data_IF_681772858025
#
_entry.id   IF_681772858025
#
_cell.length_a   1.000
_cell.length_b   1.000
_cell.length_c   1.000
_cell.angle_alpha   90.00
_cell.angle_beta   90.00
_cell.angle_gamma   90.00
#
_symmetry.space_group_name_H-M   'P 1'
#
loop_
_entity.id
_entity.type
_entity.pdbx_description
1 polymer ?
#
# COMPACT_ATOMS: atom_id res chain seq x y z
N UNK A 1 -11.52 17.77 -8.83
CA UNK A 1 -11.74 17.28 -7.11
C UNK A 1 -12.29 15.54 -7.63
N UNK A 2 -11.43 14.92 -6.77
CA UNK A 2 -11.26 13.76 -7.09
C UNK A 2 -13.12 13.16 -6.58
N UNK A 3 -13.82 12.96 -6.83
CA UNK A 3 -15.40 12.32 -6.24
C UNK A 3 -15.24 10.81 -6.16
N UNK A 4 -14.52 9.89 -5.81
CA UNK A 4 -14.60 8.17 -5.72
C UNK A 4 -15.62 7.90 -4.18
N UNK A 5 -16.97 7.62 -4.26
CA UNK A 5 -17.75 7.63 -3.20
C UNK A 5 -17.13 6.53 -2.15
N UNK A 6 -16.69 5.51 -2.75
CA UNK A 6 -16.27 4.55 -1.76
C UNK A 6 -14.85 4.93 -0.83
N UNK A 7 -13.97 6.44 -1.19
CA UNK A 7 -13.03 6.69 -0.39
C UNK A 7 -13.77 6.90 1.01
N UNK A 8 -14.87 8.00 1.10
CA UNK A 8 -15.37 8.42 2.66
C UNK A 8 -15.78 7.13 3.49
N UNK A 9 -16.30 5.91 3.11
CA UNK A 9 -16.24 4.73 3.65
C UNK A 9 -15.24 3.83 4.07
N UNK A 10 -14.16 4.30 3.46
CA UNK A 10 -12.69 3.60 3.30
C UNK A 10 -12.11 4.13 4.75
N UNK A 11 -12.17 5.47 4.42
CA UNK A 11 -11.64 6.11 5.81
C UNK A 11 -11.94 6.41 6.78
N UNK A 12 -13.64 5.98 6.62
CA UNK A 12 -15.04 6.00 8.23
C UNK A 12 -14.48 4.84 8.88
N UNK A 13 -14.40 3.36 8.39
CA UNK A 13 -13.37 1.88 9.02
C UNK A 13 -12.35 1.95 8.98
N UNK A 14 -11.34 2.64 8.12
CA UNK A 14 -9.91 3.66 9.16
C UNK A 14 -9.78 4.02 10.24
N UNK A 15 -10.63 5.12 10.44
CA UNK A 15 -10.82 5.43 11.89
C UNK A 15 -11.22 4.91 12.77
N UNK A 16 -11.90 3.12 12.64
CA UNK A 16 -12.09 2.80 14.11
C UNK A 16 -10.75 2.08 14.38
N UNK A 17 -10.54 2.07 15.46
CA UNK A 17 -9.58 1.80 16.04
C UNK A 17 -8.77 0.31 15.81
N UNK A 18 -9.59 -1.05 15.90
CA UNK A 18 -9.15 -2.15 16.00
C UNK A 18 -9.13 -2.66 14.61
N UNK A 19 -10.32 -2.65 13.75
CA UNK A 19 -10.36 -2.63 12.41
C UNK A 19 -9.07 -1.73 11.78
N UNK A 20 -8.71 -0.93 11.71
CA UNK A 20 -7.89 0.15 10.86
C UNK A 20 -6.83 -0.30 11.22
N UNK A 21 -5.99 -0.96 12.68
CA UNK A 21 -4.72 -1.27 12.30
C UNK A 21 -5.00 -3.16 11.78
N UNK A 22 -5.67 -3.84 11.30
CA UNK A 22 -5.82 -4.89 11.05
C UNK A 22 -5.88 -4.59 9.28
N UNK A 23 -6.33 -3.51 9.02
CA UNK A 23 -6.66 -3.00 7.64
C UNK A 23 -5.35 -2.41 7.03
N UNK A 24 -4.03 -1.84 7.64
CA UNK A 24 -3.04 -1.25 7.49
C UNK A 24 -1.89 -2.54 7.59
N UNK A 25 -2.18 -3.24 8.22
CA UNK A 25 -1.33 -4.62 8.05
C UNK A 25 -1.97 -5.38 6.91
N UNK A 26 -2.49 -5.51 6.52
CA UNK A 26 -3.51 -5.99 5.11
C UNK A 26 -2.61 -5.26 4.04
N UNK A 27 -3.11 -3.98 3.83
CA UNK A 27 -2.14 -3.26 3.16
C UNK A 27 -0.63 -3.06 2.84
N UNK A 28 0.05 -2.89 4.64
CA UNK A 28 1.21 -2.94 4.18
C UNK A 28 2.11 -4.63 3.87
N UNK A 29 1.35 -5.50 3.94
CA UNK A 29 1.43 -7.03 3.52
C UNK A 29 1.26 -7.04 2.00
N UNK A 30 0.47 -6.53 1.50
CA UNK A 30 0.53 -6.18 0.07
C UNK A 30 1.30 -5.71 -0.86
N UNK A 31 2.07 -4.29 -0.08
CA UNK A 31 2.63 -3.12 -0.89
C UNK A 31 4.01 -4.27 -0.41
N UNK A 32 4.62 -5.07 0.44
CA UNK A 32 5.52 -6.15 0.45
C UNK A 32 5.90 -7.08 -0.93
N UNK A 33 4.59 -7.60 -0.97
CA UNK A 33 4.71 -8.67 -2.32
C UNK A 33 4.54 -8.03 -3.45
N UNK A 34 4.36 -7.04 -3.63
CA UNK A 34 4.79 -6.13 -4.58
C UNK A 34 5.99 -5.54 -4.98
N UNK A 35 6.64 -5.25 -3.90
CA UNK A 35 8.06 -4.97 -3.58
C UNK A 35 8.94 -6.88 -4.16
N UNK A 36 8.36 -7.57 -3.34
CA UNK A 36 8.76 -8.81 -3.96
C UNK A 36 8.93 -9.64 -5.30
N UNK A 37 7.71 -9.13 -5.74
CA UNK A 37 7.62 -9.60 -7.54
C UNK A 37 8.22 -8.19 -8.41
N UNK A 38 9.09 -7.28 -7.78
CA UNK A 38 9.82 -6.50 -8.55
C UNK A 38 11.68 -6.65 -7.87
N UNK A 39 11.63 -7.19 -6.69
CA UNK A 39 13.28 -6.80 -6.36
C UNK A 39 13.66 -7.93 -6.09
N UNK A 40 12.48 -9.25 -6.12
CA UNK A 40 13.25 -10.96 -5.56
C UNK A 40 12.64 -10.57 -4.02
N UNK A 41 12.70 -12.03 -3.13
CA UNK A 41 12.36 -12.22 -1.93
C UNK A 41 12.69 -11.02 -0.96
N UNK A 42 12.03 -10.46 0.88
CA UNK A 42 12.54 -9.86 1.46
C UNK A 42 14.14 -10.31 1.88
N UNK A 43 14.67 -9.65 2.77
CA UNK A 43 15.61 -10.69 3.46
C UNK A 43 14.70 -10.44 4.66
N UNK A 44 15.49 -12.07 5.23
CA UNK A 44 14.55 -13.22 5.85
C UNK A 44 15.16 -12.89 7.71
N UNK A 45 15.57 -11.81 7.64
CA UNK A 45 16.06 -10.64 9.02
C UNK A 45 15.28 -9.83 9.04
N UNK A 46 14.66 -9.23 8.50
CA UNK A 46 13.76 -8.25 8.55
C UNK A 46 13.84 -6.97 8.57
N UNK A 47 13.57 -5.71 8.17
CA UNK A 47 13.77 -4.66 7.66
C UNK A 47 12.49 -3.36 7.44
N UNK A 48 12.72 -2.15 8.14
CA UNK A 48 11.93 -1.28 7.84
C UNK A 48 11.81 -0.92 6.03
N UNK A 49 10.80 -0.26 5.58
CA UNK A 49 10.22 0.20 4.46
C UNK A 49 10.59 0.97 4.61
N UNK A 50 11.92 1.77 3.47
CA UNK A 50 12.29 2.94 3.27
C UNK A 50 11.52 3.98 3.10
N UNK A 51 11.60 5.40 3.47
CA UNK A 51 10.89 6.11 2.66
C UNK A 51 11.30 6.52 1.16
N UNK A 52 9.73 7.06 0.73
CA UNK A 52 10.18 7.41 -0.82
C UNK A 52 10.29 5.97 -1.32
N UNK A 53 9.21 5.04 -1.30
CA UNK A 53 9.18 3.99 -1.77
C UNK A 53 9.69 3.85 -3.82
N UNK A 54 8.34 4.58 -3.90
CA UNK A 54 8.29 4.41 -5.16
C UNK A 54 9.73 5.21 -6.19
N UNK A 55 10.46 6.51 -5.72
CA UNK A 55 11.87 7.12 -5.83
C UNK A 55 12.34 6.06 -5.87
N UNK A 56 12.97 5.25 -5.03
CA UNK A 56 13.71 4.22 -4.91
C UNK A 56 13.28 2.92 -5.83
N UNK A 57 12.53 2.58 -6.02
CA UNK A 57 11.68 1.41 -6.79
C UNK A 57 10.64 1.92 -7.95
N UNK A 58 11.46 2.37 -9.12
CA UNK A 58 10.31 2.79 -10.01
C UNK A 58 9.54 2.03 -10.60
N UNK A 59 10.55 0.81 -10.55
CA UNK A 59 9.73 -0.77 -11.43
C UNK A 59 8.32 -0.93 -10.80
N UNK A 60 8.29 -0.75 -9.55
CA UNK A 60 7.06 -0.72 -8.86
C UNK A 60 5.50 -0.09 -9.77
N UNK A 61 6.28 0.96 -10.59
CA UNK A 61 5.52 1.20 -11.31
C UNK A 61 3.80 2.12 -10.26
N UNK A 62 4.07 3.66 -11.19
CA UNK A 62 3.36 4.47 -10.20
C UNK A 62 1.86 4.19 -10.33
N UNK A 63 1.43 3.71 -11.55
CA UNK A 63 -0.09 3.42 -11.83
C UNK A 63 -0.47 2.07 -11.26
N UNK A 64 0.36 0.72 -10.56
CA UNK A 64 0.21 0.06 -10.23
C UNK A 64 -0.14 0.29 -8.62
N UNK A 65 0.84 0.94 -8.43
CA UNK A 65 0.73 1.78 -6.79
C UNK A 65 -0.53 2.28 -6.63
N UNK A 66 -0.97 3.40 -7.37
CA UNK A 66 -2.28 4.18 -7.35
C UNK A 66 -3.56 3.32 -7.48
N UNK A 67 -3.18 2.35 -8.21
CA UNK A 67 -4.44 1.45 -8.72
C UNK A 67 -4.86 0.51 -7.05
N UNK A 68 -3.52 0.34 -6.59
CA UNK A 68 -4.08 -1.17 -5.67
C UNK A 68 -4.29 0.06 -4.22
N UNK A 69 -3.47 1.22 -4.04
CA UNK A 69 -3.67 1.68 -2.81
C UNK A 69 -5.18 2.63 -2.76
N UNK A 70 -4.78 4.01 -3.91
CA UNK A 70 -5.88 5.20 -3.68
C UNK A 70 -7.01 4.41 -4.60
N UNK A 71 -7.22 4.00 -5.26
CA UNK A 71 -8.70 2.97 -5.74
C UNK A 71 -8.98 3.99 -6.95
N UNK A 72 -7.84 4.21 -7.98
CA UNK A 72 -7.81 5.18 -9.05
C UNK A 72 -8.06 4.25 -10.04
N UNK A 73 -8.83 4.80 -11.53
CA UNK A 73 -9.00 4.02 -12.18
C UNK A 73 -7.70 3.08 -13.12
#
# INVERSE_FOLDING_TARGET
MLRNPGIKDTFKSLMCDAESVSWLGSEVNRLEGMIEEVAGPMAADGGFLSDDIYGKMPKLGWNNLARNFLKTA
#
